data_IF_545107713767
#
_entry.id   IF_545107713767
#
_cell.length_a   1.000
_cell.length_b   1.000
_cell.length_c   1.000
_cell.angle_alpha   90.00
_cell.angle_beta   90.00
_cell.angle_gamma   90.00
#
_symmetry.space_group_name_H-M   'P 1'
#
loop_
_entity.id
_entity.type
_entity.pdbx_description
1 polymer ?
#
# COMPACT_ATOMS: atom_id res chain seq x y z
N UNK A 1 -38.40 -4.98 25.93
CA UNK A 1 -38.23 -4.20 24.42
C UNK A 1 -36.90 -3.02 24.81
N UNK A 2 -36.83 -2.45 25.42
CA UNK A 2 -35.08 -1.59 26.07
C UNK A 2 -34.28 -2.47 26.49
N UNK A 3 -34.50 -3.83 27.20
CA UNK A 3 -33.10 -4.38 27.30
C UNK A 3 -32.40 -4.97 25.79
N UNK A 4 -33.20 -5.54 25.27
CA UNK A 4 -32.71 -6.20 23.72
C UNK A 4 -32.66 -5.04 23.02
N UNK A 5 -33.26 -3.59 22.70
CA UNK A 5 -32.53 -2.68 22.50
C UNK A 5 -31.09 -2.40 22.95
N UNK A 6 -30.82 -2.59 24.52
CA UNK A 6 -29.69 -2.20 25.03
C UNK A 6 -28.68 -3.13 24.83
N UNK A 7 -29.06 -4.76 24.86
CA UNK A 7 -28.01 -5.49 24.22
C UNK A 7 -27.19 -5.50 22.52
N UNK A 8 -28.40 -5.27 22.23
CA UNK A 8 -27.81 -4.65 20.42
C UNK A 8 -26.58 -3.72 20.70
N UNK A 9 -26.74 -2.22 21.58
CA UNK A 9 -26.30 -1.43 21.32
C UNK A 9 -24.88 -2.00 21.90
N UNK A 10 -25.03 -2.90 23.15
CA UNK A 10 -23.24 -3.13 23.58
C UNK A 10 -23.05 -4.19 22.73
N UNK A 11 -23.29 -4.93 22.02
CA UNK A 11 -22.71 -5.85 21.12
C UNK A 11 -22.33 -5.59 19.96
N UNK A 12 -23.01 -4.25 19.48
CA UNK A 12 -22.57 -3.60 18.23
C UNK A 12 -21.34 -2.54 18.43
N UNK A 13 -21.00 -1.52 19.73
CA UNK A 13 -20.36 -1.40 19.95
C UNK A 13 -18.93 -1.48 20.67
N UNK A 14 -19.00 -2.95 20.90
CA UNK A 14 -18.14 -3.59 21.45
C UNK A 14 -17.45 -4.20 20.09
N UNK A 15 -18.52 -4.83 19.13
CA UNK A 15 -17.55 -5.40 17.80
C UNK A 15 -17.09 -4.66 16.82
N UNK A 16 -17.65 -3.04 17.23
CA UNK A 16 -17.04 -1.77 16.23
C UNK A 16 -15.69 -1.78 17.03
N UNK A 17 -15.52 -1.64 18.87
CA UNK A 17 -14.46 -1.69 18.80
C UNK A 17 -13.47 -2.41 19.12
N UNK A 18 -13.52 -3.21 18.77
CA UNK A 18 -12.73 -4.29 18.74
C UNK A 18 -11.98 -4.15 17.12
N UNK A 19 -13.08 -4.33 15.92
CA UNK A 19 -12.69 -4.09 14.21
C UNK A 19 -11.72 -2.53 14.32
N UNK A 20 -12.39 -1.32 15.02
CA UNK A 20 -11.49 -0.48 15.39
C UNK A 20 -9.82 -0.91 15.97
N UNK A 21 -9.85 -1.36 16.67
CA UNK A 21 -8.40 -1.87 17.30
C UNK A 21 -7.90 -2.62 16.27
N UNK A 22 -8.59 -3.54 15.73
CA UNK A 22 -7.56 -4.71 14.86
C UNK A 22 -7.34 -4.10 13.26
N UNK A 23 -8.18 -2.72 12.93
CA UNK A 23 -7.80 -2.05 11.95
C UNK A 23 -6.49 -0.98 11.93
N UNK A 24 -6.51 -0.77 13.44
CA UNK A 24 -5.66 0.49 13.80
C UNK A 24 -4.05 -0.08 13.63
N UNK A 25 -4.09 -1.42 14.50
CA UNK A 25 -2.99 -2.60 14.61
C UNK A 25 -2.58 -3.13 13.42
N UNK A 26 -3.33 -3.25 12.44
CA UNK A 26 -3.36 -3.59 10.96
C UNK A 26 -2.48 -2.68 10.00
N UNK A 27 -3.08 -1.16 10.04
CA UNK A 27 -2.97 -0.10 9.84
C UNK A 27 -1.04 0.26 10.18
N UNK A 28 -0.87 0.25 11.53
CA UNK A 28 0.64 0.32 12.22
C UNK A 28 1.21 -0.65 11.69
N UNK A 29 1.40 -1.79 11.39
CA UNK A 29 2.23 -3.29 10.90
C UNK A 29 2.17 -2.51 9.55
N UNK A 30 1.43 -2.61 9.05
CA UNK A 30 2.04 -1.82 7.35
C UNK A 30 2.67 -0.70 7.49
N UNK A 31 2.32 0.42 7.95
CA UNK A 31 3.05 1.80 8.22
C UNK A 31 4.60 0.81 8.48
N UNK A 32 4.72 0.16 9.41
CA UNK A 32 6.30 0.02 10.11
C UNK A 32 6.76 -1.18 8.58
N UNK A 33 6.52 -1.84 8.42
CA UNK A 33 7.06 -2.78 7.10
C UNK A 33 7.45 -2.20 6.06
N UNK A 34 6.29 -0.77 5.61
CA UNK A 34 6.77 0.15 4.35
C UNK A 34 8.06 1.06 4.87
N UNK A 35 8.01 1.48 6.18
CA UNK A 35 8.61 2.46 6.17
C UNK A 35 10.31 2.27 6.53
N UNK A 36 10.63 0.64 6.60
CA UNK A 36 11.56 0.16 6.98
C UNK A 36 12.08 -0.35 5.51
N UNK A 37 11.21 -1.06 4.36
CA UNK A 37 11.29 -1.40 3.18
C UNK A 37 12.01 0.20 2.47
N UNK A 38 11.21 1.13 2.50
CA UNK A 38 11.11 2.53 1.35
C UNK A 38 13.20 3.13 2.70
N UNK A 39 13.66 2.42 3.65
CA UNK A 39 15.00 3.27 4.35
C UNK A 39 16.18 2.06 3.86
N UNK A 40 15.49 0.59 3.39
CA UNK A 40 16.63 -0.01 2.74
C UNK A 40 17.15 0.75 1.50
N UNK A 41 18.33 0.08 1.13
CA UNK A 41 19.20 0.09 0.06
C UNK A 41 18.54 -0.15 -0.78
N UNK A 42 18.52 0.48 -2.09
CA UNK A 42 18.16 -0.58 -2.99
C UNK A 42 18.95 -1.65 -3.84
N UNK A 43 18.20 -2.46 -4.16
CA UNK A 43 18.68 -3.40 -4.98
C UNK A 43 18.50 -3.36 -6.62
N UNK A 44 19.23 -4.29 -7.36
CA UNK A 44 18.79 -4.51 -8.97
C UNK A 44 17.26 -4.97 -8.36
N UNK A 45 16.56 -4.67 -9.87
CA UNK A 45 15.90 -5.45 -9.75
C UNK A 45 15.55 -6.58 -10.37
N UNK A 46 15.21 -7.77 -10.26
CA UNK A 46 14.52 -9.18 -9.98
C UNK A 46 14.23 -9.88 -11.54
N UNK A 47 15.98 -10.62 -11.92
CA UNK A 47 15.58 -11.11 -13.48
C UNK A 47 14.09 -12.14 -13.47
N UNK A 48 13.70 -12.42 -14.68
CA UNK A 48 12.57 -12.27 -15.26
C UNK A 48 12.03 -13.61 -14.85
N UNK A 49 13.29 -14.66 -14.61
CA UNK A 49 13.05 -16.29 -14.09
C UNK A 49 12.48 -15.88 -12.53
N UNK A 50 12.81 -14.65 -11.76
CA UNK A 50 12.55 -14.79 -10.52
C UNK A 50 11.10 -14.35 -10.28
N UNK A 51 10.49 -13.55 -11.50
CA UNK A 51 8.85 -13.04 -11.54
C UNK A 51 8.00 -13.68 -10.56
N UNK A 52 7.54 -15.26 -10.96
CA UNK A 52 6.90 -15.99 -10.03
C UNK A 52 6.61 -16.43 -8.88
N UNK A 53 8.12 -15.97 -7.86
CA UNK A 53 8.17 -15.94 -6.87
C UNK A 53 7.55 -14.75 -6.00
N UNK A 54 7.93 -13.55 -6.76
CA UNK A 54 7.15 -12.17 -6.00
C UNK A 54 6.17 -12.43 -5.57
N UNK A 55 6.26 -11.75 -4.16
CA UNK A 55 5.11 -11.81 -3.85
C UNK A 55 5.16 -10.32 -2.43
N UNK A 56 3.25 -10.24 -2.23
CA UNK A 56 3.54 -9.36 -1.22
C UNK A 56 3.92 -8.86 0.18
N UNK A 57 4.32 -10.62 0.97
CA UNK A 57 4.46 -10.35 1.74
C UNK A 57 6.49 -9.98 2.09
N UNK A 58 6.70 -10.68 0.96
CA UNK A 58 8.66 -10.34 0.67
C UNK A 58 9.07 -9.03 -0.29
N UNK A 59 8.08 -9.44 -1.10
CA UNK A 59 8.55 -7.68 -2.37
C UNK A 59 7.84 -6.84 -2.08
N UNK A 60 6.73 -6.48 -1.35
CA UNK A 60 5.57 -5.26 -1.53
C UNK A 60 6.77 -3.59 -0.91
N UNK A 61 6.46 -2.51 -2.06
CA UNK A 61 7.43 -1.25 -1.39
C UNK A 61 9.01 -1.93 -1.48
N UNK A 62 9.52 -2.67 -2.05
CA UNK A 62 11.37 -3.37 -2.29
C UNK A 62 11.30 -1.77 -3.04
N UNK A 63 12.74 -1.08 -2.53
CA UNK A 63 13.39 -0.46 -3.45
C UNK A 63 14.20 -0.99 -4.04
N UNK A 64 13.75 -0.42 -5.78
CA UNK A 64 14.75 -1.30 -6.76
C UNK A 64 15.60 -0.40 -7.26
N UNK A 65 16.47 -0.34 -8.11
CA UNK A 65 17.82 0.33 -8.94
C UNK A 65 17.40 -0.68 -10.14
N UNK A 66 16.87 0.99 -11.25
CA UNK A 66 16.73 0.27 -12.57
C UNK A 66 17.74 1.24 -13.30
N UNK A 67 18.18 0.67 -14.79
CA UNK A 67 18.63 2.01 -15.49
C UNK A 67 17.52 1.66 -16.91
N UNK A 68 17.48 2.10 -17.34
CA UNK A 68 17.17 1.98 -18.99
C UNK A 68 17.31 3.48 -19.70
N UNK A 69 16.55 3.36 -20.98
CA UNK A 69 16.42 4.19 -22.33
C UNK A 69 14.70 4.63 -22.43
N UNK A 70 14.63 5.86 -22.31
CA UNK A 70 13.26 6.55 -22.69
C UNK A 70 12.84 6.29 -24.26
N UNK A 71 11.58 5.62 -24.38
CA UNK A 71 11.21 5.26 -25.71
C UNK A 71 9.61 6.30 -25.32
N UNK A 72 10.29 7.65 -26.64
CA UNK A 72 8.92 8.27 -26.86
C UNK A 72 7.93 8.13 -27.72
N UNK A 73 8.33 6.43 -28.29
CA UNK A 73 7.21 6.26 -29.23
C UNK A 73 6.03 5.35 -28.04
N UNK A 74 6.72 5.04 -27.20
CA UNK A 74 5.53 4.50 -26.33
C UNK A 74 5.05 5.08 -24.98
N UNK A 75 4.81 6.55 -24.85
CA UNK A 75 4.48 7.29 -23.61
C UNK A 75 3.12 6.79 -23.41
N UNK A 76 3.08 6.66 -21.58
CA UNK A 76 1.90 6.82 -21.22
C UNK A 76 2.02 7.85 -20.17
N UNK A 77 0.67 8.46 -20.22
CA UNK A 77 -0.02 9.48 -19.35
C UNK A 77 -0.69 8.91 -17.80
N UNK A 78 0.07 9.58 -17.26
CA UNK A 78 -0.04 8.69 -16.18
C UNK A 78 -0.44 10.39 -15.11
N UNK A 79 -1.65 9.91 -14.49
CA UNK A 79 -2.02 11.00 -13.42
C UNK A 79 -1.11 11.93 -12.42
N UNK A 80 -0.96 13.07 -12.06
CA UNK A 80 -0.15 13.88 -12.13
C UNK A 80 -1.09 14.54 -10.75
N UNK A 81 -0.74 13.89 -9.86
CA UNK A 81 -1.32 15.42 -8.62
C UNK A 81 0.01 16.20 -7.86
N UNK A 82 -0.13 17.62 -8.54
CA UNK A 82 0.82 18.28 -7.95
C UNK A 82 -0.39 19.13 -7.24
N UNK A 83 1.17 20.21 -7.01
CA UNK A 83 0.15 21.41 -6.25
C UNK A 83 0.09 22.46 -7.30
N UNK A 84 0.08 22.61 -8.59
CA UNK A 84 -0.40 23.34 -9.47
C UNK A 84 -2.04 22.92 -10.04
N UNK A 85 -2.06 21.84 -9.63
CA UNK A 85 -3.47 21.33 -10.29
C UNK A 85 -3.07 19.95 -10.85
N UNK A 86 -4.36 19.74 -11.72
CA UNK A 86 -4.28 18.12 -12.62
C UNK A 86 -3.54 18.45 -13.41
N UNK A 87 -2.99 17.44 -14.12
CA UNK A 87 -2.23 17.07 -15.15
C UNK A 87 -1.51 15.55 -15.70
N UNK A 88 -0.75 15.66 -16.26
CA UNK A 88 -0.17 13.75 -16.05
C UNK A 88 1.45 13.88 -16.11
N UNK A 89 1.52 12.74 -15.48
CA UNK A 89 3.12 12.95 -15.67
C UNK A 89 3.04 11.65 -17.24
N UNK A 90 4.34 11.91 -18.08
CA UNK A 90 4.58 11.37 -19.11
C UNK A 90 6.17 10.20 -18.83
N UNK A 91 5.22 9.02 -18.84
CA UNK A 91 5.98 7.49 -18.24
C UNK A 91 6.12 6.78 -19.59
#
# INVERSE_FOLDING_TARGET
>A
MLCLCGAIGVTGFSALGVWQLERRVWKLDLIERVDQRLKAVPVAAPAPSAWPEINARDDEYRQLAVTGRFLGDRETLVQAVTDRGGGFWVM
#
